data_IF_922380520776
#
_entry.id   IF_922380520776
#
_cell.length_a   1.000
_cell.length_b   1.000
_cell.length_c   1.000
_cell.angle_alpha   90.00
_cell.angle_beta   90.00
_cell.angle_gamma   90.00
#
_symmetry.space_group_name_H-M   'P 1'
#
loop_
_entity.id
_entity.type
_entity.pdbx_description
1 polymer ?
#
# COMPACT_ATOMS: atom_id res chain seq x y z
N UNK A 1 7.90 -18.15 6.55
CA UNK A 1 8.11 -17.80 8.00
C UNK A 1 6.38 -17.74 8.45
N UNK A 2 5.91 -17.69 9.45
CA UNK A 2 5.00 -17.03 10.07
C UNK A 2 4.49 -15.81 10.50
N UNK A 3 5.68 -14.72 10.07
CA UNK A 3 5.96 -13.49 10.67
C UNK A 3 5.75 -12.22 9.73
N UNK A 4 5.03 -11.69 10.37
CA UNK A 4 5.39 -10.17 9.40
C UNK A 4 6.42 -9.50 9.74
N UNK A 5 7.67 -9.27 8.15
CA UNK A 5 8.36 -8.62 8.19
C UNK A 5 8.54 -7.11 8.32
N UNK A 6 8.99 -6.43 9.11
CA UNK A 6 9.20 -5.02 9.26
C UNK A 6 10.37 -4.35 8.87
N UNK A 7 10.39 -3.12 8.17
CA UNK A 7 12.20 -2.47 7.65
C UNK A 7 11.90 -1.55 8.55
N UNK A 8 12.82 -0.71 9.07
CA UNK A 8 13.18 0.55 9.57
C UNK A 8 12.99 1.56 8.53
N UNK A 9 13.72 1.42 7.51
CA UNK A 9 13.40 2.24 6.41
C UNK A 9 15.16 3.10 6.36
N UNK A 10 15.15 4.52 6.38
CA UNK A 10 16.19 4.77 6.06
C UNK A 10 16.40 5.33 7.76
N UNK A 11 18.04 4.74 8.35
CA UNK A 11 18.05 5.24 9.53
C UNK A 11 18.11 7.19 9.85
N UNK A 12 18.04 7.66 9.13
CA UNK A 12 18.86 9.02 8.86
C UNK A 12 17.07 9.79 8.89
N UNK A 13 15.62 9.34 8.97
CA UNK A 13 14.22 9.45 8.58
C UNK A 13 13.74 9.26 9.73
N UNK A 14 12.99 9.12 9.61
CA UNK A 14 11.46 8.77 10.16
C UNK A 14 11.11 7.29 11.00
N UNK A 15 11.63 6.56 9.56
CA UNK A 15 10.83 5.01 9.35
C UNK A 15 11.34 4.51 10.78
N UNK A 16 12.56 4.30 11.51
CA UNK A 16 12.48 3.65 12.95
C UNK A 16 11.38 4.91 13.69
N UNK A 17 11.50 5.72 14.19
CA UNK A 17 10.74 6.34 14.98
C UNK A 17 9.20 5.73 14.93
N UNK A 18 8.84 5.88 13.98
CA UNK A 18 7.36 5.45 13.97
C UNK A 18 7.05 4.32 13.83
N UNK A 19 7.77 3.32 13.18
CA UNK A 19 7.65 2.02 13.48
C UNK A 19 7.69 1.50 14.94
N UNK A 20 9.10 2.09 16.35
CA UNK A 20 8.69 1.74 17.28
C UNK A 20 7.63 2.40 17.63
N UNK A 21 7.10 3.42 17.57
CA UNK A 21 5.46 4.09 18.27
C UNK A 21 4.49 3.22 17.54
N UNK A 22 4.71 2.70 16.38
CA UNK A 22 3.21 1.86 15.90
C UNK A 22 3.47 0.59 16.63
N UNK A 23 4.45 0.14 16.79
CA UNK A 23 4.53 -1.57 17.39
C UNK A 23 4.33 -1.49 18.89
N UNK A 24 4.38 0.03 19.74
CA UNK A 24 4.21 0.27 21.09
C UNK A 24 2.95 0.50 21.30
N UNK A 25 1.79 0.96 20.13
CA UNK A 25 0.53 1.33 20.67
C UNK A 25 -0.27 -0.13 19.71
N UNK A 26 -0.55 -0.92 19.14
CA UNK A 26 -0.29 -1.42 18.53
C UNK A 26 -0.54 -3.14 19.57
N UNK A 27 0.41 -3.04 20.47
CA UNK A 27 0.76 -3.88 21.54
C UNK A 27 0.70 -5.74 20.63
N UNK A 28 1.55 -5.85 19.37
CA UNK A 28 1.19 -7.06 18.97
C UNK A 28 2.89 -8.16 19.93
N UNK A 29 1.50 -9.59 19.69
CA UNK A 29 2.68 -10.45 20.08
C UNK A 29 3.81 -10.41 19.32
N UNK A 30 4.59 -10.53 20.21
CA UNK A 30 6.52 -10.93 19.74
C UNK A 30 6.49 -11.70 18.83
N UNK A 31 5.56 -12.89 18.89
CA UNK A 31 6.25 -14.21 17.51
C UNK A 31 5.76 -13.65 16.25
N UNK A 32 4.42 -12.93 16.49
CA UNK A 32 4.21 -12.36 15.34
C UNK A 32 4.81 -11.34 14.31
N UNK A 33 5.96 -10.31 14.79
CA UNK A 33 6.79 -9.72 14.09
C UNK A 33 8.33 -10.35 14.21
N UNK A 34 8.95 -9.67 13.36
CA UNK A 34 10.39 -9.82 13.01
C UNK A 34 10.69 -8.51 12.39
N UNK A 35 11.60 -7.68 12.97
CA UNK A 35 12.13 -6.36 12.55
C UNK A 35 13.35 -6.85 11.88
N UNK A 36 13.66 -5.97 10.75
CA UNK A 36 14.66 -6.06 10.00
C UNK A 36 15.37 -4.72 9.93
N UNK A 37 16.62 -4.40 11.18
CA UNK A 37 16.75 -3.07 10.98
C UNK A 37 17.99 -3.83 11.83
N UNK A 38 18.58 -2.34 12.73
CA UNK A 38 19.93 -2.39 13.23
C UNK A 38 19.50 -2.16 15.03
N UNK A 39 20.17 -2.49 15.71
CA UNK A 39 20.00 -1.96 17.39
C UNK A 39 20.36 -0.51 17.79
N UNK A 40 21.55 -0.86 17.05
CA UNK A 40 21.63 1.51 16.91
C UNK A 40 20.61 2.02 16.51
N UNK A 41 20.69 1.97 15.92
CA UNK A 41 19.08 2.36 15.02
C UNK A 41 17.66 2.55 16.04
N UNK A 42 17.48 1.65 15.95
CA UNK A 42 16.43 1.73 17.25
C UNK A 42 16.54 2.37 18.17
N UNK A 43 17.66 1.69 19.25
CA UNK A 43 17.74 2.51 20.52
C UNK A 43 18.09 4.03 20.59
N UNK A 44 18.81 4.56 18.93
CA UNK A 44 18.82 5.74 19.31
C UNK A 44 17.44 6.64 19.34
N UNK A 45 16.20 5.96 18.34
CA UNK A 45 15.37 6.18 18.06
C UNK A 45 13.89 6.14 19.20
N UNK A 46 14.31 5.17 20.15
CA UNK A 46 13.65 5.15 21.31
C UNK A 46 13.99 3.31 21.81
N UNK A 47 12.54 3.21 22.74
CA UNK A 47 12.62 1.56 22.85
C UNK A 47 11.46 1.05 22.62
N UNK A 48 11.44 -0.29 22.09
CA UNK A 48 10.45 -1.18 21.94
C UNK A 48 10.09 -1.66 23.67
N UNK A 49 8.42 -1.74 23.74
CA UNK A 49 7.95 -2.44 24.69
C UNK A 49 8.07 -3.82 24.81
N UNK A 50 7.90 -4.73 23.63
CA UNK A 50 8.24 -6.05 23.85
C UNK A 50 9.34 -6.38 22.70
N UNK A 51 9.77 -7.40 23.28
CA UNK A 51 11.14 -8.19 22.90
C UNK A 51 11.30 -8.45 21.52
N UNK A 52 10.54 -7.61 20.49
CA UNK A 52 10.57 -8.42 18.87
C UNK A 52 11.95 -9.28 18.36
N UNK A 53 11.89 -10.36 17.79
CA UNK A 53 13.02 -10.74 16.69
C UNK A 53 13.51 -9.66 15.92
N UNK A 54 14.90 -9.47 16.44
CA UNK A 54 15.58 -8.59 14.96
C UNK A 54 16.68 -9.55 14.15
N UNK A 55 16.14 -8.91 13.12
CA UNK A 55 17.27 -9.35 12.06
C UNK A 55 18.11 -8.67 11.89
N UNK A 56 19.33 -8.38 12.11
CA UNK A 56 20.09 -6.89 12.20
C UNK A 56 20.65 -7.20 10.57
N UNK A 57 20.62 -5.97 10.32
CA UNK A 57 21.90 -5.44 9.29
C UNK A 57 22.84 -4.38 9.77
N UNK A 58 23.69 -4.47 9.37
CA UNK A 58 25.12 -4.11 9.95
C UNK A 58 24.90 -2.47 9.42
N UNK A 59 25.14 -1.71 10.58
CA UNK A 59 25.09 -0.54 10.47
C UNK A 59 26.16 0.32 11.40
N UNK A 60 27.42 0.60 11.02
CA UNK A 60 28.53 1.16 12.07
C UNK A 60 28.65 2.55 11.50
N UNK A 61 27.79 3.14 10.50
CA UNK A 61 28.17 5.15 10.38
C UNK A 61 27.55 5.46 11.41
N UNK A 62 27.71 6.99 11.44
CA UNK A 62 26.65 7.57 12.26
C UNK A 62 25.61 8.01 11.80
N UNK A 63 24.31 8.11 13.17
CA UNK A 63 22.71 8.40 12.38
C UNK A 63 23.22 10.04 11.96
N UNK A 64 22.46 10.21 11.31
CA UNK A 64 22.78 11.96 10.81
C UNK A 64 21.44 12.28 10.53
N UNK A 65 20.15 12.48 11.22
CA UNK A 65 19.16 12.66 11.15
C UNK A 65 18.58 14.26 10.12
N UNK A 66 17.89 13.48 8.97
CA UNK A 66 17.70 14.96 8.40
C UNK A 66 18.58 15.10 7.39
N UNK A 67 19.37 13.77 6.98
CA UNK A 67 20.75 13.60 5.78
C UNK A 67 20.48 12.64 5.17
N UNK A 68 20.95 12.83 3.79
CA UNK A 68 21.15 11.85 2.43
C UNK A 68 22.43 11.32 2.30
N UNK A 69 22.42 9.84 3.01
CA UNK A 69 24.15 9.27 2.83
C UNK A 69 23.70 8.23 2.25
N UNK A 70 25.28 7.78 1.39
CA UNK A 70 25.40 6.55 0.82
C UNK A 70 24.91 5.14 2.11
N UNK A 71 25.76 5.51 2.99
CA UNK A 71 25.00 4.33 3.83
C UNK A 71 23.48 3.79 4.56
N UNK A 72 23.22 5.19 4.88
CA UNK A 72 21.92 4.91 5.04
C UNK A 72 20.80 4.72 3.74
N UNK A 73 21.18 4.76 2.55
CA UNK A 73 21.05 3.95 1.49
C UNK A 73 21.32 2.49 0.99
N UNK A 74 22.76 2.11 1.50
CA UNK A 74 22.91 0.85 1.70
C UNK A 74 22.31 -0.35 2.57
N UNK A 75 21.78 0.38 3.94
CA UNK A 75 21.21 0.02 4.86
C UNK A 75 19.82 -0.27 4.77
N UNK A 76 19.28 0.82 3.82
CA UNK A 76 18.07 0.67 3.38
C UNK A 76 17.64 -0.05 2.49
N UNK A 77 18.71 -0.41 1.43
CA UNK A 77 18.60 -1.47 0.18
C UNK A 77 18.63 -2.69 1.47
N UNK A 78 19.27 -3.26 2.06
CA UNK A 78 19.69 -4.22 2.56
C UNK A 78 18.69 -4.83 3.79
N UNK A 79 17.96 -3.92 3.90
CA UNK A 79 16.53 -3.91 5.03
C UNK A 79 16.13 -4.45 3.99
N UNK A 80 15.32 -4.65 3.00
CA UNK A 80 14.56 -4.62 2.36
C UNK A 80 13.86 -5.66 0.87
N UNK A 81 16.01 -5.46 0.97
CA UNK A 81 16.11 -7.58 0.37
C UNK A 81 16.51 -8.27 1.07
N UNK A 82 16.63 -8.26 2.53
CA UNK A 82 16.59 -9.31 3.64
C UNK A 82 15.34 -9.72 4.06
N UNK A 83 14.17 -8.70 3.78
CA UNK A 83 12.63 -8.80 3.97
C UNK A 83 12.12 -9.90 2.68
N UNK A 84 12.56 -9.64 1.30
CA UNK A 84 12.34 -10.89 0.46
C UNK A 84 12.75 -11.86 0.70
N UNK A 85 13.91 -12.34 1.38
CA UNK A 85 14.55 -12.97 1.26
C UNK A 85 14.03 -13.90 2.61
N UNK A 86 13.56 -13.79 3.38
CA UNK A 86 12.90 -14.44 4.65
C UNK A 86 12.03 -15.30 4.50
N UNK A 87 11.39 -15.00 3.70
CA UNK A 87 9.80 -16.17 3.07
C UNK A 87 8.82 -15.67 4.48
N UNK A 88 9.10 -14.26 4.66
CA UNK A 88 7.92 -13.85 5.59
C UNK A 88 5.77 -13.64 5.10
N UNK A 89 5.27 -13.71 5.64
CA UNK A 89 4.14 -14.12 5.60
C UNK A 89 3.80 -12.53 4.97
N UNK A 90 4.34 -11.43 5.14
CA UNK A 90 3.79 -10.51 4.49
C UNK A 90 5.02 -9.33 4.97
N UNK A 91 5.25 -8.22 4.17
CA UNK A 91 6.35 -7.23 4.59
C UNK A 91 5.94 -5.74 4.66
N UNK A 92 6.32 -4.85 5.91
CA UNK A 92 6.07 -3.78 6.02
C UNK A 92 7.12 -2.70 6.02
N UNK A 93 7.18 -2.17 4.97
CA UNK A 93 8.49 -1.16 4.98
C UNK A 93 8.33 0.58 5.71
N UNK A 94 9.14 0.62 6.33
CA UNK A 94 9.06 2.05 6.79
C UNK A 94 9.56 2.60 5.08
N UNK A 95 9.52 4.35 5.34
CA UNK A 95 10.05 5.38 4.22
C UNK A 95 11.50 4.86 3.89
N UNK A 96 12.13 5.17 2.79
CA UNK A 96 13.13 4.71 2.38
C UNK A 96 13.33 5.88 1.54
N UNK A 97 14.62 6.95 1.34
CA UNK A 97 15.23 7.94 0.74
C UNK A 97 15.52 7.44 -0.74
N UNK A 98 14.66 7.87 -1.78
CA UNK A 98 15.43 7.54 -3.16
C UNK A 98 16.62 7.87 -3.42
N UNK A 99 17.19 9.38 -2.99
CA UNK A 99 18.21 9.63 -3.66
C UNK A 99 19.38 9.08 -2.38
N UNK A 100 19.16 8.54 -1.16
CA UNK A 100 19.73 7.86 -0.70
C UNK A 100 20.66 6.32 -1.55
N UNK A 101 19.53 6.00 -2.00
CA UNK A 101 20.21 4.55 -2.67
C UNK A 101 20.68 4.66 -3.98
N UNK A 102 20.35 5.77 -4.52
CA UNK A 102 21.25 6.15 -5.83
C UNK A 102 22.84 6.73 -5.22
N UNK A 103 22.98 6.78 -3.82
CA UNK A 103 24.17 7.17 -3.62
C UNK A 103 24.57 6.18 -2.66
N UNK A 104 24.14 4.89 -3.05
CA UNK A 104 24.64 3.46 -2.67
C UNK A 104 24.74 2.76 -3.79
N UNK A 105 24.91 3.52 -4.76
CA UNK A 105 24.82 2.76 -6.39
C UNK A 105 23.44 1.97 -6.60
N UNK A 106 22.41 1.89 -5.57
CA UNK A 106 21.32 1.17 -5.79
C UNK A 106 20.48 1.80 -6.94
N UNK A 107 20.24 1.50 -7.92
CA UNK A 107 19.61 2.94 -9.33
C UNK A 107 18.12 2.17 -9.44
N UNK A 108 17.19 2.23 -7.84
CA UNK A 108 15.59 2.06 -8.04
C UNK A 108 14.92 2.96 -7.73
N UNK A 109 14.23 3.25 -8.71
CA UNK A 109 13.02 4.39 -8.66
C UNK A 109 12.53 4.47 -7.08
N UNK A 110 12.52 3.42 -6.64
CA UNK A 110 11.59 3.41 -4.88
C UNK A 110 11.74 1.61 -4.43
N UNK A 111 10.98 1.51 -3.87
CA UNK A 111 10.90 0.09 -2.78
C UNK A 111 10.25 -0.71 -3.91
N UNK A 112 9.38 -0.56 -4.66
CA UNK A 112 8.69 -1.43 -5.40
C UNK A 112 9.53 -2.46 -6.67
N UNK A 113 10.15 -1.62 -7.22
CA UNK A 113 11.28 -2.05 -7.77
C UNK A 113 11.88 -2.94 -7.44
N UNK A 114 12.61 -2.84 -6.23
CA UNK A 114 13.43 -3.61 -5.51
C UNK A 114 12.88 -5.10 -4.82
N UNK A 115 11.12 -4.57 -4.40
CA UNK A 115 10.67 -6.18 -4.36
C UNK A 115 10.47 -6.71 -5.72
N UNK A 116 10.10 -6.03 -6.84
CA UNK A 116 9.98 -6.34 -8.25
C UNK A 116 11.12 -7.32 -8.47
N UNK A 117 12.24 -6.47 -8.19
CA UNK A 117 13.54 -7.39 -8.72
C UNK A 117 13.59 -8.67 -7.62
N UNK A 118 13.13 -8.84 -6.97
CA UNK A 118 13.74 -10.04 -5.78
C UNK A 118 12.46 -10.66 -5.14
N UNK A 119 11.35 -10.55 -5.39
CA UNK A 119 10.17 -11.00 -5.48
C UNK A 119 9.36 -12.10 -6.53
N UNK A 120 9.22 -11.02 -7.79
CA UNK A 120 8.80 -11.47 -8.91
C UNK A 120 9.27 -12.41 -9.55
N UNK A 121 8.27 -13.70 -10.01
CA UNK A 121 8.42 -15.07 -10.54
C UNK A 121 7.88 -14.70 -12.04
N UNK A 122 8.37 -15.23 -13.20
CA UNK A 122 8.35 -15.40 -14.63
C UNK A 122 7.21 -13.75 -14.75
N UNK A 123 5.96 -13.74 -15.22
CA UNK A 123 5.31 -12.83 -15.59
C UNK A 123 4.74 -11.63 -14.76
N UNK A 124 5.09 -11.89 -13.42
CA UNK A 124 4.68 -11.10 -12.52
C UNK A 124 5.14 -9.98 -12.37
N UNK A 125 3.85 -8.89 -12.19
CA UNK A 125 4.48 -6.90 -11.99
C UNK A 125 3.70 -7.03 -10.53
N UNK A 126 4.59 -6.48 -10.10
CA UNK A 126 4.12 -5.37 -8.84
C UNK A 126 3.68 -4.13 -9.16
N UNK A 127 1.93 -4.40 -8.81
CA UNK A 127 0.74 -3.04 -9.01
C UNK A 127 1.01 -2.26 -7.74
N UNK A 128 0.40 -0.97 -7.70
CA UNK A 128 0.54 -0.18 -6.88
C UNK A 128 -1.37 -0.55 -6.16
N UNK A 129 -1.33 -0.36 -5.08
CA UNK A 129 -3.17 -0.39 -4.78
C UNK A 129 -2.66 0.48 -3.50
N UNK A 130 -3.74 1.73 -3.33
CA UNK A 130 -3.80 2.19 -2.63
C UNK A 130 -5.19 1.88 -1.65
N UNK A 131 -5.20 1.96 -0.30
CA UNK A 131 -6.16 1.53 0.29
C UNK A 131 -6.33 2.29 1.97
N UNK A 132 -7.09 2.69 2.23
CA UNK A 132 -7.98 3.22 3.39
C UNK A 132 -9.57 2.67 3.76
N UNK A 133 -9.15 1.57 4.29
CA UNK A 133 -10.56 0.86 5.02
C UNK A 133 -10.77 0.62 3.94
N UNK A 134 -12.12 0.42 3.51
CA UNK A 134 -13.14 0.10 1.94
C UNK A 134 -12.76 0.74 0.90
N UNK A 135 -11.95 1.72 0.81
CA UNK A 135 -12.00 2.85 -0.31
C UNK A 135 -10.40 2.50 -0.36
N UNK A 136 -10.68 1.74 -1.79
CA UNK A 136 -9.38 1.15 -2.86
C UNK A 136 -9.04 1.62 -3.67
N UNK A 137 -7.85 1.65 -4.24
CA UNK A 137 -8.21 2.49 -5.20
C UNK A 137 -6.75 2.11 -6.67
N UNK A 138 -6.68 1.31 -7.25
CA UNK A 138 -5.81 0.99 -8.24
C UNK A 138 -5.11 1.93 -9.74
N UNK A 139 -3.87 2.28 -9.64
CA UNK A 139 -3.44 3.00 -10.94
C UNK A 139 -2.92 2.80 -11.48
N UNK A 140 -3.66 2.69 -13.13
CA UNK A 140 -3.07 1.77 -14.43
C UNK A 140 -1.97 2.25 -14.54
N UNK A 141 -1.69 3.46 -14.72
CA UNK A 141 -0.46 4.07 -14.90
C UNK A 141 0.37 5.11 -13.59
N UNK A 142 1.86 4.90 -13.17
CA UNK A 142 2.20 5.89 -11.99
C UNK A 142 2.76 7.42 -11.78
N UNK A 143 4.13 6.54 -11.87
CA UNK A 143 5.11 8.05 -12.11
C UNK A 143 5.58 8.59 -13.49
N UNK A 144 4.29 8.65 -14.18
CA UNK A 144 4.49 9.05 -15.71
C UNK A 144 3.63 10.72 -15.97
N UNK A 145 4.98 11.01 -16.87
CA UNK A 145 3.89 12.53 -17.01
C UNK A 145 2.89 12.46 -17.72
N UNK A 146 1.39 13.80 -17.30
CA UNK A 146 0.60 13.57 -18.11
C UNK A 146 0.17 13.58 -19.55
N UNK A 147 1.26 14.20 -20.22
CA UNK A 147 1.28 14.10 -21.96
C UNK A 147 2.07 12.46 -22.29
N UNK A 148 2.96 12.10 -21.60
CA UNK A 148 3.22 10.95 -22.23
C UNK A 148 2.45 9.67 -21.75
N UNK A 149 1.42 9.81 -20.91
CA UNK A 149 0.40 8.33 -21.02
C UNK A 149 -0.14 7.63 -21.75
N UNK A 150 0.30 6.76 -21.89
CA UNK A 150 0.22 5.72 -23.06
C UNK A 150 -0.76 4.78 -22.31
N UNK A 151 -1.95 4.67 -22.41
CA UNK A 151 -2.64 3.27 -22.04
C UNK A 151 -2.67 2.34 -23.00
N UNK A 152 -3.28 1.16 -23.35
CA UNK A 152 -3.76 0.42 -24.41
C UNK A 152 -4.61 -0.54 -23.43
N UNK A 153 -5.62 -1.15 -24.26
CA UNK A 153 -6.80 -2.31 -24.07
C UNK A 153 -5.49 -3.56 -23.08
N UNK A 154 -5.05 -4.17 -23.35
CA UNK A 154 -3.30 -5.24 -22.89
C UNK A 154 -3.47 -4.73 -21.56
N UNK A 155 -2.73 -3.85 -21.29
CA UNK A 155 -2.51 -3.28 -19.57
C UNK A 155 -3.64 -3.04 -18.91
N UNK A 156 -4.61 -2.54 -19.57
CA UNK A 156 -6.11 -2.44 -18.67
C UNK A 156 -6.62 -3.58 -17.96
N UNK A 157 -6.83 -4.75 -19.09
CA UNK A 157 -7.10 -6.13 -18.91
C UNK A 157 -5.89 -6.65 -18.16
N UNK A 158 -4.72 -6.65 -18.26
CA UNK A 158 -3.56 -7.79 -17.09
C UNK A 158 -3.67 -6.98 -16.11
N UNK A 159 -3.95 -5.64 -15.24
CA UNK A 159 -3.96 -5.04 -14.31
C UNK A 159 -5.12 -5.60 -13.62
N UNK A 160 -6.43 -4.99 -14.43
CA UNK A 160 -7.31 -5.46 -13.90
C UNK A 160 -7.63 -7.26 -13.56
N UNK A 161 -7.22 -7.92 -14.19
CA UNK A 161 -7.23 -9.20 -13.70
C UNK A 161 -6.25 -9.94 -12.45
N UNK A 162 -5.01 -9.15 -12.69
CA UNK A 162 -4.32 -9.26 -11.34
C UNK A 162 -4.90 -9.11 -9.94
N UNK A 163 -5.22 -7.86 -10.09
CA UNK A 163 -6.06 -7.46 -9.03
C UNK A 163 -7.32 -8.25 -8.68
N UNK A 164 -7.97 -8.95 -9.66
CA UNK A 164 -9.01 -9.65 -9.23
C UNK A 164 -8.42 -10.93 -8.40
N UNK A 165 -7.43 -11.17 -9.12
CA UNK A 165 -6.75 -12.52 -8.49
C UNK A 165 -6.27 -12.46 -7.21
N UNK A 166 -5.81 -11.20 -7.19
CA UNK A 166 -5.23 -10.47 -5.37
C UNK A 166 -6.73 -10.42 -4.59
N UNK A 167 -8.01 -9.73 -5.18
CA UNK A 167 -9.21 -10.17 -4.19
C UNK A 167 -9.84 -11.70 -3.45
N UNK A 168 -9.61 -12.37 -4.72
CA UNK A 168 -10.08 -13.55 -4.83
C UNK A 168 -8.94 -14.58 -3.60
N UNK A 169 -7.67 -14.40 -4.22
CA UNK A 169 -6.57 -14.98 -3.08
C UNK A 169 -6.22 -14.89 -1.88
N UNK A 170 -6.51 -13.19 -1.45
CA UNK A 170 -5.73 -12.73 -0.76
C UNK A 170 -6.69 -11.84 0.63
N UNK A 171 -7.53 -11.11 -0.08
CA UNK A 171 -8.86 -10.83 0.58
C UNK A 171 -9.79 -11.97 0.56
N UNK A 172 -10.20 -13.05 -0.09
CA UNK A 172 -11.10 -13.78 0.24
C UNK A 172 -12.58 -13.43 -0.48
N UNK A 173 -12.74 -12.53 -1.25
CA UNK A 173 -13.54 -11.75 -1.69
C UNK A 173 -13.37 -12.43 -2.99
N UNK A 174 -14.38 -13.72 -3.33
CA UNK A 174 -14.69 -14.40 -4.26
C UNK A 174 -15.27 -14.20 -5.76
N UNK A 175 -16.20 -12.35 -5.73
CA UNK A 175 -16.97 -11.54 -6.86
C UNK A 175 -16.82 -10.05 -6.47
N UNK A 176 -15.35 -10.05 -6.64
CA UNK A 176 -15.11 -8.29 -6.22
C UNK A 176 -15.76 -7.67 -7.46
N UNK A 177 -16.41 -6.13 -7.12
CA UNK A 177 -16.83 -5.23 -7.86
C UNK A 177 -15.90 -4.33 -8.26
N UNK A 178 -15.84 -3.86 -9.38
CA UNK A 178 -14.62 -2.88 -9.92
C UNK A 178 -15.23 -1.53 -10.21
N UNK A 179 -14.68 -0.28 -10.29
CA UNK A 179 -15.48 0.89 -10.61
C UNK A 179 -14.02 1.54 -11.64
N UNK A 180 -13.93 1.78 -12.65
CA UNK A 180 -13.37 1.88 -13.41
C UNK A 180 -13.51 3.46 -13.96
N UNK A 181 -13.05 4.84 -13.71
CA UNK A 181 -12.56 5.86 -14.01
C UNK A 181 -12.66 6.02 -15.48
N UNK A 182 -13.18 6.88 -15.79
CA UNK A 182 -12.78 7.68 -17.55
C UNK A 182 -11.65 8.06 -17.16
N UNK A 183 -11.06 8.29 -18.41
CA UNK A 183 -10.01 9.08 -18.44
C UNK A 183 -10.07 10.67 -19.19
N UNK A 184 -10.64 10.46 -19.74
CA UNK A 184 -11.59 12.05 -20.02
C UNK A 184 -12.60 12.25 -19.42
N UNK A 185 -12.51 14.17 -19.28
CA UNK A 185 -14.07 14.86 -18.68
C UNK A 185 -15.30 14.10 -18.67
N UNK A 186 -16.06 13.91 -18.48
CA UNK A 186 -17.59 13.55 -18.81
C UNK A 186 -17.99 12.17 -19.64
N UNK A 187 -16.67 11.55 -19.17
CA UNK A 187 -16.28 9.93 -20.41
C UNK A 187 -16.12 10.56 -21.54
N UNK A 188 -15.82 11.40 -22.19
CA UNK A 188 -14.90 11.73 -23.36
C UNK A 188 -16.51 12.45 -24.00
N UNK A 189 -17.47 12.30 -23.45
CA UNK A 189 -18.63 12.65 -24.74
C UNK A 189 -18.66 12.33 -26.12
N UNK A 190 -18.59 10.57 -26.04
CA UNK A 190 -19.15 9.84 -27.11
C UNK A 190 -17.74 10.80 -27.96
N UNK A 191 -16.76 11.12 -27.62
CA UNK A 191 -15.28 11.12 -28.43
C UNK A 191 -15.06 12.93 -28.77
N UNK A 192 -16.16 13.74 -27.88
CA UNK A 192 -15.72 15.06 -28.32
C UNK A 192 -14.53 15.90 -27.66
N UNK A 193 -14.24 14.77 -26.45
CA UNK A 193 -13.31 15.81 -25.49
C UNK A 193 -12.01 14.51 -25.37
N UNK A 194 -12.16 13.31 -25.87
CA UNK A 194 -11.31 12.19 -26.71
C UNK A 194 -11.52 10.80 -26.64
N UNK A 195 -11.34 9.82 -27.33
CA UNK A 195 -11.47 8.79 -28.01
C UNK A 195 -11.05 7.77 -26.85
N UNK A 196 -10.13 7.81 -25.85
CA UNK A 196 -9.68 7.01 -25.05
C UNK A 196 -10.80 5.76 -24.28
N UNK A 197 -11.81 6.16 -24.07
CA UNK A 197 -12.81 5.51 -23.62
C UNK A 197 -13.43 3.98 -24.71
N UNK A 198 -13.57 5.01 -25.70
CA UNK A 198 -14.37 4.15 -26.93
C UNK A 198 -13.49 3.62 -27.82
N UNK A 199 -11.56 3.58 -28.14
CA UNK A 199 -10.94 3.03 -28.52
C UNK A 199 -10.19 1.80 -27.07
N UNK A 200 -9.99 2.19 -26.12
CA UNK A 200 -9.29 1.77 -25.19
C UNK A 200 -10.16 1.25 -23.96
N UNK A 201 -10.65 1.81 -23.43
CA UNK A 201 -11.31 1.63 -22.14
C UNK A 201 -12.27 0.66 -22.18
N UNK A 202 -13.48 1.05 -23.01
CA UNK A 202 -14.68 0.02 -23.38
C UNK A 202 -14.59 -1.39 -23.81
N UNK A 203 -13.36 -1.49 -25.54
CA UNK A 203 -12.92 -2.61 -25.28
C UNK A 203 -12.08 -3.39 -24.41
N UNK A 204 -11.64 -2.89 -23.53
CA UNK A 204 -10.77 -3.50 -22.40
C UNK A 204 -12.06 -3.79 -21.63
N UNK A 205 -13.02 -3.32 -21.02
CA UNK A 205 -14.18 -3.64 -20.36
C UNK A 205 -14.81 -4.85 -20.97
N UNK A 206 -15.01 -4.62 -22.12
CA UNK A 206 -15.75 -5.83 -22.66
C UNK A 206 -15.06 -7.30 -22.65
N UNK A 207 -14.12 -7.43 -22.77
CA UNK A 207 -12.64 -8.17 -22.41
C UNK A 207 -13.05 -8.90 -21.10
N UNK A 208 -12.82 -7.97 -20.33
CA UNK A 208 -12.66 -8.20 -18.33
C UNK A 208 -13.85 -8.74 -18.68
N UNK A 209 -15.28 -8.38 -19.13
CA UNK A 209 -16.65 -9.33 -18.38
C UNK A 209 -16.86 -10.71 -19.34
N UNK A 210 -15.84 -10.51 -20.49
CA UNK A 210 -16.21 -11.88 -21.14
C UNK A 210 -14.96 -12.61 -20.18
N UNK A 211 -14.07 -12.54 -19.33
CA UNK A 211 -13.71 -12.96 -18.34
C UNK A 211 -14.18 -13.04 -17.03
N UNK A 212 -15.41 -12.82 -17.02
CA UNK A 212 -16.22 -12.87 -15.50
C UNK A 212 -15.61 -12.10 -14.81
N UNK A 213 -15.13 -10.78 -14.83
CA UNK A 213 -14.66 -9.62 -14.17
C UNK A 213 -15.98 -8.69 -14.02
N UNK A 214 -16.52 -8.61 -13.25
CA UNK A 214 -17.29 -7.61 -12.54
C UNK A 214 -16.80 -6.21 -12.36
N UNK A 215 -17.06 -5.62 -13.22
CA UNK A 215 -16.70 -4.09 -13.92
C UNK A 215 -17.41 -2.94 -14.34
N UNK A 216 -17.39 -1.49 -13.79
CA UNK A 216 -18.48 -0.40 -14.92
C UNK A 216 -17.82 -0.42 -16.05
N UNK A 217 -18.85 0.07 -17.28
CA UNK A 217 -18.43 1.13 -17.88
C UNK A 217 -17.57 2.25 -17.34
N UNK A 218 -16.75 3.34 -18.04
CA UNK A 218 -15.74 4.13 -17.71
C UNK A 218 -16.76 5.37 -17.05
N UNK A 219 -16.67 5.56 -15.73
CA UNK A 219 -17.34 6.75 -15.00
C UNK A 219 -17.06 7.54 -15.16
N UNK A 220 -17.46 8.91 -15.09
CA UNK A 220 -17.18 10.06 -14.74
C UNK A 220 -16.35 10.37 -13.50
N UNK A 221 -14.62 10.49 -13.43
CA UNK A 221 -14.36 9.97 -12.07
C UNK A 221 -14.44 11.21 -11.06
N UNK A 222 -14.74 12.55 -11.24
CA UNK A 222 -15.34 13.59 -10.08
C UNK A 222 -16.79 13.14 -9.53
N UNK A 223 -17.62 12.49 -10.26
CA UNK A 223 -18.65 11.78 -9.58
C UNK A 223 -18.46 10.64 -9.38
N UNK A 224 -17.46 9.64 -9.31
CA UNK A 224 -17.32 8.37 -8.94
C UNK A 224 -16.86 8.61 -7.45
N UNK A 225 -15.59 9.28 -7.53
CA UNK A 225 -14.73 10.07 -5.88
C UNK A 225 -15.97 10.69 -5.10
N UNK A 226 -16.94 11.38 -5.44
CA UNK A 226 -17.63 12.46 -4.42
C UNK A 226 -18.80 10.77 -3.91
N UNK A 227 -18.94 9.72 -4.75
CA UNK A 227 -19.80 8.58 -4.06
C UNK A 227 -18.90 8.20 -3.33
N UNK A 228 -17.30 7.71 -3.38
CA UNK A 228 -16.38 7.11 -2.45
C UNK A 228 -15.93 7.74 -1.44
N UNK A 229 -16.18 8.87 -1.44
CA UNK A 229 -16.05 9.63 -0.13
C UNK A 229 -16.79 9.59 0.84
N UNK A 230 -18.26 9.78 0.18
CA UNK A 230 -19.65 9.76 1.10
C UNK A 230 -19.40 8.30 1.85
N UNK A 231 -19.48 6.81 0.90
CA UNK A 231 -19.25 5.61 1.87
C UNK A 231 -18.23 5.86 2.48
N UNK A 232 -17.11 6.41 2.85
CA UNK A 232 -15.92 6.36 3.50
C UNK A 232 -16.34 6.78 4.53
N UNK A 233 -16.73 7.90 4.93
CA UNK A 233 -17.15 8.79 5.88
C UNK A 233 -18.54 8.32 6.92
N UNK A 234 -19.24 7.10 5.78
CA UNK A 234 -20.28 6.52 6.66
C UNK A 234 -19.58 5.54 7.52
N UNK A 235 -18.80 4.71 6.69
CA UNK A 235 -18.17 3.56 7.27
C UNK A 235 -17.17 4.08 8.65
N UNK A 236 -16.66 5.33 8.80
CA UNK A 236 -15.76 5.71 9.64
C UNK A 236 -17.37 6.63 10.98
N UNK A 237 -18.22 6.79 10.33
CA UNK A 237 -19.58 6.90 11.67
C UNK A 237 -19.79 5.73 12.27
N UNK A 238 -20.13 4.79 11.42
CA UNK A 238 -21.09 3.11 11.88
C UNK A 238 -20.07 2.29 12.87
N UNK A 239 -18.50 2.74 12.71
CA UNK A 239 -17.49 2.44 13.38
C UNK A 239 -17.43 3.17 14.26
N UNK A 240 -17.03 4.35 14.79
CA UNK A 240 -17.75 4.80 15.99
C UNK A 240 -18.72 4.72 16.35
N UNK A 241 -19.94 4.14 16.03
CA UNK A 241 -21.16 4.04 16.70
C UNK A 241 -21.10 2.55 17.57
N UNK A 242 -20.28 1.73 17.24
CA UNK A 242 -20.09 0.62 17.21
C UNK A 242 -19.19 0.15 18.88
N UNK A 243 -18.54 0.69 19.15
CA UNK A 243 -17.58 0.48 19.92
C UNK A 243 -18.50 -0.17 21.23
N UNK A 244 -19.51 -0.11 20.90
CA UNK A 244 -20.31 -1.00 22.22
C UNK A 244 -21.31 -2.15 21.53
N UNK A 245 -21.13 -2.85 20.33
CA UNK A 245 -21.54 -4.09 19.76
C UNK A 245 -20.77 -5.22 18.80
N UNK A 246 -19.08 -5.01 18.94
CA UNK A 246 -18.47 -5.72 17.75
C UNK A 246 -18.43 -6.79 17.82
N UNK A 247 -18.96 -7.64 18.35
CA UNK A 247 -18.77 -9.15 18.86
C UNK A 247 -20.40 -10.54 18.27
N UNK A 248 -20.60 -9.88 16.70
CA UNK A 248 -21.77 -11.24 16.59
C UNK A 248 -21.70 -11.37 15.64
N UNK A 249 -20.92 -11.11 14.16
CA UNK A 249 -21.25 -11.27 12.69
C UNK A 249 -20.23 -12.04 11.97
N UNK A 250 -19.12 -12.36 12.68
CA UNK A 250 -17.98 -13.67 12.15
C UNK A 250 -18.45 -15.19 12.98
N UNK A 251 -19.14 -16.14 12.38
CA UNK A 251 -19.68 -17.12 12.74
C UNK A 251 -18.09 -17.74 13.79
N UNK A 252 -18.50 -18.06 14.48
CA UNK A 252 -17.48 -18.79 15.39
C UNK A 252 -16.92 -20.08 14.76
N UNK A 253 -15.50 -20.29 14.13
CA UNK A 253 -14.72 -21.09 14.14
C UNK A 253 -13.63 -21.10 15.17
N UNK A 254 -13.92 -22.04 16.32
CA UNK A 254 -12.70 -21.44 17.49
C UNK A 254 -11.29 -22.40 16.90
N UNK A 255 -10.71 -21.21 16.45
CA UNK A 255 -8.98 -20.84 16.22
C UNK A 255 -8.79 -19.71 16.54
N UNK A 256 -8.47 -19.26 17.56
CA UNK A 256 -8.21 -18.02 18.21
C UNK A 256 -7.42 -17.00 17.74
N UNK A 257 -7.45 -16.13 17.33
CA UNK A 257 -7.49 -14.64 16.76
C UNK A 257 -8.58 -14.39 15.46
N UNK A 258 -8.84 -13.13 16.21
CA UNK A 258 -9.55 -12.34 15.46
C UNK A 258 -8.37 -11.90 13.71
N UNK A 259 -8.01 -12.80 12.95
CA UNK A 259 -7.82 -12.08 11.57
C UNK A 259 -8.76 -11.78 10.56
N UNK A 260 -9.93 -11.06 11.25
CA UNK A 260 -10.88 -10.41 10.04
C UNK A 260 -9.57 -9.04 10.00
N UNK A 261 -9.64 -8.30 9.09
CA UNK A 261 -9.74 -6.87 9.23
C UNK A 261 -10.71 -6.35 9.37
N UNK A 262 -10.48 -4.92 9.87
CA UNK A 262 -11.98 -4.47 10.14
C UNK A 262 -12.83 -4.60 9.00
N UNK A 263 -14.41 -5.19 9.95
CA UNK A 263 -15.35 -5.92 8.79
C UNK A 263 -15.44 -4.39 8.06
N UNK A 264 -15.04 -4.53 7.02
CA UNK A 264 -15.00 -3.86 5.61
C UNK A 264 -17.15 -3.45 5.16
N UNK A 265 -17.50 -2.82 5.66
CA UNK A 265 -19.10 -2.32 4.95
C UNK A 265 -19.01 -2.61 3.60
N UNK A 266 -20.05 -3.46 2.78
CA UNK A 266 -20.12 -3.17 1.45
C UNK A 266 -19.90 -1.44 0.68
N UNK A 267 -18.80 -1.00 0.23
CA UNK A 267 -18.94 -0.10 -0.10
C UNK A 267 -19.82 -0.70 -1.59
N UNK A 268 -19.75 0.10 -2.69
CA UNK A 268 -20.88 -0.15 -4.04
C UNK A 268 -19.76 -1.03 -4.98
N UNK A 269 -18.51 -0.61 -4.79
CA UNK A 269 -17.43 -1.36 -4.99
C UNK A 269 -16.50 -1.44 -4.45
N UNK A 270 -15.40 -2.62 -4.66
CA UNK A 270 -14.58 -3.11 -3.71
C UNK A 270 -13.28 -2.71 -4.02
N UNK A 271 -13.13 -2.15 -5.44
CA UNK A 271 -11.80 -0.53 -5.46
C UNK A 271 -12.35 0.04 -7.06
N UNK A 272 -11.85 1.15 -7.05
CA UNK A 272 -12.08 1.98 -8.59
C UNK A 272 -10.64 2.06 -9.12
N UNK A 273 -10.64 2.11 -10.26
CA UNK A 273 -9.29 1.67 -11.24
C UNK A 273 -9.44 3.40 -11.74
N UNK A 274 -8.02 3.85 -11.19
CA UNK A 274 -7.68 4.98 -11.80
C UNK A 274 -6.57 5.30 -13.07
N UNK A 275 -6.94 6.08 -14.28
CA UNK A 275 -6.04 5.93 -15.57
C UNK A 275 -4.70 6.34 -15.22
N UNK A 276 -4.61 7.29 -14.10
CA UNK A 276 -3.29 8.30 -13.78
C UNK A 276 -3.42 8.40 -12.09
N UNK A 277 -1.85 8.82 -11.54
CA UNK A 277 -1.69 9.03 -10.09
C UNK A 277 -2.50 9.94 -9.67
N UNK A 278 -2.87 11.10 -10.08
CA UNK A 278 -3.51 12.46 -9.27
C UNK A 278 -4.83 11.96 -9.48
N UNK A 279 -5.21 10.96 -10.78
CA UNK A 279 -6.59 11.09 -10.72
C UNK A 279 -7.09 9.95 -9.77
N UNK A 280 -6.07 9.22 -9.35
CA UNK A 280 -6.67 8.01 -7.84
C UNK A 280 -5.79 8.82 -6.19
N UNK A 281 -4.96 9.47 -6.44
CA UNK A 281 -4.72 9.89 -5.24
C UNK A 281 -4.92 11.45 -4.43
N UNK A 282 -5.67 11.90 -5.09
CA UNK A 282 -6.30 13.22 -4.80
C UNK A 282 -7.41 12.94 -4.20
N UNK A 283 -8.63 12.00 -4.29
CA UNK A 283 -9.39 11.63 -3.96
C UNK A 283 -9.21 11.01 -2.65
N UNK A 284 -8.50 9.85 -3.05
CA UNK A 284 -8.16 8.81 -1.23
C UNK A 284 -7.27 10.14 -0.58
N UNK A 285 -6.42 10.74 -0.74
CA UNK A 285 -5.81 11.54 0.13
C UNK A 285 -5.93 12.09 1.02
N UNK A 286 -7.19 12.67 0.09
CA UNK A 286 -7.80 14.20 0.61
C UNK A 286 -8.91 13.72 1.82
N UNK A 287 -9.54 12.42 1.14
CA UNK A 287 -11.12 11.71 2.57
C UNK A 287 -9.78 11.03 3.83
N UNK A 288 -8.77 10.68 3.32
CA UNK A 288 -8.22 9.30 4.51
C UNK A 288 -6.92 9.69 4.68
N UNK A 289 -6.09 11.32 4.20
CA UNK A 289 -5.27 11.66 4.62
C UNK A 289 -4.06 10.55 4.79
N UNK A 290 -3.53 10.77 5.97
CA UNK A 290 -2.41 9.87 7.13
C UNK A 290 -2.62 8.18 7.15
N UNK A 291 -3.56 7.93 6.99
CA UNK A 291 -4.55 6.64 6.92
C UNK A 291 -4.30 5.97 5.49
N UNK A 292 -4.05 6.34 4.73
CA UNK A 292 -3.74 5.97 3.24
C UNK A 292 -2.76 5.07 3.32
N UNK A 293 -2.45 3.96 3.00
CA UNK A 293 -1.50 2.76 2.77
C UNK A 293 -1.58 2.41 1.65
N UNK A 294 0.00 2.37 1.05
CA UNK A 294 0.70 1.51 -0.08
C UNK A 294 0.75 0.44 -0.09
N UNK A 295 -0.18 -0.18 -0.81
CA UNK A 295 0.20 -1.50 -1.17
C UNK A 295 0.12 -2.06 -1.88
N UNK A 296 1.77 -3.05 -2.12
CA UNK A 296 2.09 -3.93 -3.60
C UNK A 296 1.67 -4.98 -3.96
N UNK A 297 0.80 -5.64 -4.50
CA UNK A 297 0.26 -6.42 -4.96
C UNK A 297 0.87 -7.20 -6.40
N UNK A 298 0.18 -8.44 -7.14
CA UNK A 298 0.84 -8.52 -8.35
C UNK A 298 2.14 -9.54 -7.84
N UNK A 299 2.73 -9.71 -6.40
CA UNK A 299 3.98 -10.62 -6.00
C UNK A 299 3.05 -11.47 -4.88
N UNK A 300 3.83 -12.67 -4.68
CA UNK A 300 3.51 -13.81 -4.00
C UNK A 300 3.39 -13.48 -2.33
N UNK A 301 4.05 -12.42 -2.18
CA UNK A 301 3.99 -11.61 -1.09
C UNK A 301 3.41 -9.92 -0.69
N UNK A 302 2.41 -9.84 -0.01
CA UNK A 302 1.86 -8.37 0.21
C UNK A 302 3.25 -7.96 1.01
N UNK A 303 2.97 -6.44 0.51
CA UNK A 303 3.86 -5.97 0.85
C UNK A 303 3.34 -4.39 1.45
N UNK A 304 2.97 -3.81 1.90
CA UNK A 304 2.30 -2.53 2.73
C UNK A 304 3.41 -1.22 3.32
N UNK A 305 2.99 -0.10 2.91
CA UNK A 305 4.24 1.18 3.71
C UNK A 305 3.32 2.31 3.75
N UNK A 306 3.37 2.69 4.79
CA UNK A 306 2.82 4.09 5.15
C UNK A 306 2.59 5.11 3.72
N UNK A 307 1.74 5.86 3.89
CA UNK A 307 1.59 6.92 2.48
C UNK A 307 2.43 8.29 2.23
N UNK A 308 3.19 8.56 3.21
CA UNK A 308 4.09 9.70 3.17
C UNK A 308 6.01 9.05 2.71
N UNK A 309 6.79 10.00 2.75
CA UNK A 309 8.07 9.89 2.47
C UNK A 309 9.09 9.76 3.96
N UNK A 310 10.03 9.92 4.28
CA UNK A 310 10.97 9.86 4.76
C UNK A 310 10.77 11.00 5.95
N UNK A 311 10.59 12.50 5.57
CA UNK A 311 10.11 13.52 6.80
C UNK A 311 11.05 14.03 7.85
N UNK A 312 12.48 14.03 6.56
CA UNK A 312 13.68 14.09 7.05
C UNK A 312 14.01 15.46 7.78
N UNK A 313 13.21 16.65 7.53
CA UNK A 313 12.46 17.96 8.59
C UNK A 313 12.48 17.91 9.52
N UNK A 314 11.83 16.59 10.05
CA UNK A 314 11.06 16.05 11.63
C UNK A 314 11.82 15.11 11.94
N UNK A 315 12.97 14.88 11.31
CA UNK A 315 13.92 13.64 12.08
C UNK A 315 14.17 13.95 13.36
N UNK A 316 14.06 12.95 14.68
CA UNK A 316 15.29 12.80 15.53
C UNK A 316 14.41 14.28 16.55
N UNK A 317 12.93 15.03 16.17
CA UNK A 317 12.26 15.07 16.51
C UNK A 317 10.54 14.73 17.15
N UNK A 318 11.27 13.67 17.56
CA UNK A 318 9.85 12.77 18.26
C UNK A 318 8.51 13.28 17.60
N UNK A 319 8.50 14.10 16.60
CA UNK A 319 7.50 14.33 15.98
C UNK A 319 6.57 13.90 15.03
N UNK A 320 7.18 12.87 14.44
CA UNK A 320 6.61 11.74 13.21
C UNK A 320 5.39 10.81 13.76
N UNK A 321 4.21 11.58 13.54
CA UNK A 321 3.08 10.59 13.34
C UNK A 321 2.99 9.46 13.02
N UNK A 322 2.44 8.40 13.76
CA UNK A 322 2.86 6.97 13.31
C UNK A 322 1.38 6.39 12.48
N UNK A 323 0.62 7.40 12.68
CA UNK A 323 -0.98 6.47 11.70
C UNK A 323 -0.52 5.79 10.50
N UNK A 324 0.02 6.21 9.99
CA UNK A 324 0.34 5.62 8.59
C UNK A 324 1.09 4.44 8.80
N UNK A 325 2.04 4.07 9.74
CA UNK A 325 2.58 2.79 9.92
C UNK A 325 1.59 1.73 10.82
N UNK A 326 0.93 2.15 11.85
CA UNK A 326 -0.17 1.39 11.99
C UNK A 326 -1.12 1.11 11.40
N UNK A 327 -1.64 1.77 10.01
CA UNK A 327 -2.70 0.98 9.21
C UNK A 327 -1.65 0.08 8.25
N UNK A 328 -0.60 0.70 7.52
CA UNK A 328 0.25 -0.45 7.03
C UNK A 328 0.57 -1.84 7.59
N UNK A 329 0.53 -1.30 9.33
CA UNK A 329 0.79 -2.91 9.49
C UNK A 329 -0.95 -3.56 9.86
N UNK A 330 -1.76 -2.87 10.46
CA UNK A 330 -3.14 -3.60 10.23
C UNK A 330 -3.55 -4.34 9.14
N UNK A 331 -3.07 -3.54 7.75
CA UNK A 331 -3.77 -4.21 6.55
C UNK A 331 -3.25 -5.48 5.98
N UNK A 332 -2.06 -6.25 7.05
CA UNK A 332 -1.54 -7.38 6.59
C UNK A 332 -1.07 -8.69 7.96
N UNK A 333 -2.32 -7.81 8.88
CA UNK A 333 -2.54 -8.55 10.08
C UNK A 333 -3.48 -9.89 9.70
#
# INVERSE_FOLDING_TARGET
>A
MNKIAITTGDPNGIGAEITIKALNKLDLPADKIVLISNKRVLDFYGKLKSDYEIIEIPYDAEIKPGKITAEAGEFSFQSVKKACEIGAKAIVTAPVAKNALYLAEHKFNGQTEILQKYLAHDNQLAEMLFVAGGFRVLLLTRHVALKEISLSKEIVVEKVSNLKDFFVSHLGIKEPKFALCAFNPHAGEDGILGMEEIEILQPAVDELRKKGIDITNPLPADTLFVKAAKEYFEEGKRARGQEGKLLSVCGANKIGLSSCPPAFLPSEYDCYIANYHDQGLIPIKTVAGDKTVNMTIGLDIIRTSPGHGTAFDIADKNLADETGMIEAIKAVL
#
